data_IF_650489487868
#
_entry.id   IF_650489487868
#
_cell.length_a   1.000
_cell.length_b   1.000
_cell.length_c   1.000
_cell.angle_alpha   90.00
_cell.angle_beta   90.00
_cell.angle_gamma   90.00
#
_symmetry.space_group_name_H-M   'P 1'
#
loop_
_entity.id
_entity.type
_entity.pdbx_description
1 polymer ?
#
# COMPACT_ATOMS: atom_id res chain seq x y z
N UNK A 1 -6.18 -15.58 -11.28
CA UNK A 1 -6.50 -15.58 -9.77
C UNK A 1 -7.39 -15.02 -8.92
N UNK A 2 -7.30 -15.93 -8.14
CA UNK A 2 -8.88 -15.61 -7.32
C UNK A 2 -8.60 -14.78 -5.91
N UNK A 3 -9.07 -13.95 -5.41
CA UNK A 3 -9.05 -13.15 -4.47
C UNK A 3 -10.12 -13.56 -3.50
N UNK A 4 -9.76 -13.51 -1.52
CA UNK A 4 -10.70 -13.91 -1.06
C UNK A 4 -12.32 -13.11 -1.02
N UNK A 5 -12.15 -11.88 -1.57
CA UNK A 5 -13.34 -11.61 -1.30
C UNK A 5 -13.56 -10.78 -2.79
N UNK A 6 -14.80 -10.83 -2.90
CA UNK A 6 -15.54 -10.43 -4.17
C UNK A 6 -16.02 -8.75 -3.50
N UNK A 7 -15.99 -8.32 -5.01
CA UNK A 7 -16.67 -6.96 -5.02
C UNK A 7 -18.16 -6.84 -4.13
N UNK A 8 -18.08 -5.38 -3.71
CA UNK A 8 -19.35 -5.32 -3.08
C UNK A 8 -19.24 -5.85 -1.26
N UNK A 9 -18.08 -6.82 -1.22
CA UNK A 9 -18.38 -7.26 0.14
C UNK A 9 -18.43 -6.36 1.35
N UNK A 10 -18.09 -6.99 2.58
CA UNK A 10 -18.03 -6.37 3.61
C UNK A 10 -17.64 -6.96 4.84
N UNK A 11 -16.12 -7.25 4.84
CA UNK A 11 -15.95 -7.94 5.50
C UNK A 11 -15.12 -7.24 6.87
N UNK A 12 -14.74 -6.06 6.90
CA UNK A 12 -14.92 -5.18 7.98
C UNK A 12 -15.86 -4.29 8.15
N UNK A 13 -16.27 -4.03 8.84
CA UNK A 13 -17.11 -2.66 9.53
C UNK A 13 -16.76 -1.58 9.33
N UNK A 14 -17.70 -0.58 8.12
CA UNK A 14 -17.60 0.51 8.28
C UNK A 14 -16.48 0.76 6.68
N UNK A 15 -16.60 -0.39 5.59
CA UNK A 15 -15.65 -0.16 4.62
C UNK A 15 -16.29 -1.44 3.47
N UNK A 16 -16.49 -0.96 2.33
CA UNK A 16 -16.81 -2.09 1.02
C UNK A 16 -15.49 -2.13 0.49
N UNK A 17 -15.73 -3.19 0.08
CA UNK A 17 -14.61 -3.36 -0.80
C UNK A 17 -14.88 -3.67 -2.28
N UNK A 18 -14.34 -2.35 -3.50
CA UNK A 18 -15.12 -2.36 -4.36
C UNK A 18 -14.43 -3.17 -5.41
N UNK A 19 -12.89 -3.25 -5.26
CA UNK A 19 -12.38 -4.37 -6.25
C UNK A 19 -10.74 -4.43 -5.74
N UNK A 20 -10.56 -6.16 -6.52
CA UNK A 20 -8.70 -6.49 -5.87
C UNK A 20 -8.02 -5.43 -6.89
N UNK A 21 -6.90 -5.34 -6.06
CA UNK A 21 -5.89 -4.85 -6.94
C UNK A 21 -5.16 -5.43 -6.84
N UNK A 22 -4.21 -6.25 -5.79
CA UNK A 22 -3.16 -6.81 -5.68
C UNK A 22 -3.05 -8.29 -4.73
N UNK A 23 -2.59 -9.25 -5.18
CA UNK A 23 -2.45 -10.37 -4.38
C UNK A 23 -0.70 -10.65 -4.50
N UNK A 24 -0.05 -10.86 -3.37
CA UNK A 24 1.19 -11.22 -3.26
C UNK A 24 1.43 -11.94 -2.04
N UNK A 25 2.54 -12.34 -1.78
CA UNK A 25 3.32 -13.47 -0.35
C UNK A 25 2.81 -12.87 0.67
N UNK A 26 2.67 -11.27 1.18
CA UNK A 26 2.30 -11.05 2.43
C UNK A 26 0.26 -10.81 2.37
N UNK A 27 0.13 -11.14 1.49
CA UNK A 27 -1.59 -10.73 1.67
C UNK A 27 -1.95 -10.45 0.45
N UNK A 28 -3.45 -9.76 0.20
CA UNK A 28 -4.08 -9.02 -0.78
C UNK A 28 -4.54 -7.87 -0.37
N UNK A 29 -4.66 -7.01 -1.66
CA UNK A 29 -5.01 -5.34 -1.30
C UNK A 29 -6.00 -5.08 -2.45
N UNK A 30 -6.90 -4.24 -1.86
CA UNK A 30 -8.15 -4.38 -2.54
C UNK A 30 -8.22 -2.82 -2.25
N UNK A 31 -9.38 -2.24 -3.29
CA UNK A 31 -9.35 -0.71 -3.47
C UNK A 31 -10.59 -0.68 -2.25
N UNK A 32 -11.01 0.27 -1.69
CA UNK A 32 -12.40 0.37 -1.08
C UNK A 32 -12.62 1.84 -0.81
N UNK A 33 -14.13 1.93 -0.21
CA UNK A 33 -14.89 2.83 0.52
C UNK A 33 -15.00 3.01 1.92
N UNK A 34 -14.75 3.94 2.81
CA UNK A 34 -15.62 4.12 3.84
C UNK A 34 -16.75 4.03 3.63
N UNK A 35 -17.77 3.97 4.71
CA UNK A 35 -19.12 4.42 4.88
C UNK A 35 -19.06 5.72 3.97
N UNK A 36 -18.25 6.73 4.79
CA UNK A 36 -18.20 8.14 4.31
C UNK A 36 -18.17 8.54 2.97
N UNK A 37 -17.72 7.24 2.24
CA UNK A 37 -17.32 7.82 0.91
C UNK A 37 -15.89 7.81 0.60
N UNK A 38 -15.07 8.03 1.48
CA UNK A 38 -13.45 8.03 1.40
C UNK A 38 -12.96 7.08 0.54
N UNK A 39 -12.17 7.43 -0.69
CA UNK A 39 -11.58 5.92 -1.00
C UNK A 39 -9.72 5.50 -0.26
N UNK A 40 -9.82 4.20 -0.18
CA UNK A 40 -9.36 3.32 0.70
C UNK A 40 -8.08 2.27 0.32
N UNK A 41 -7.12 2.16 -0.04
CA UNK A 41 -6.50 1.08 0.13
C UNK A 41 -6.65 -0.10 1.33
N UNK A 42 -7.18 -1.42 1.07
CA UNK A 42 -7.47 -2.02 2.29
C UNK A 42 -6.30 -3.29 1.88
N UNK A 43 -5.35 -3.55 2.79
CA UNK A 43 -4.46 -4.62 3.16
C UNK A 43 -4.97 -5.67 3.88
N UNK A 44 -5.03 -6.53 3.54
CA UNK A 44 -5.40 -8.16 4.54
C UNK A 44 -4.29 -8.94 4.87
N UNK A 45 -3.24 -8.77 5.84
CA UNK A 45 -2.42 -9.78 6.63
C UNK A 45 -3.06 -10.86 6.98
N UNK A 46 -2.19 -11.68 5.39
CA UNK A 46 -2.77 -13.33 5.97
C UNK A 46 -1.25 -14.16 6.95
N UNK A 47 -1.18 -15.23 7.53
CA UNK A 47 -0.35 -15.79 7.91
C UNK A 47 0.61 -15.45 9.02
N UNK A 48 -0.24 -14.72 10.14
CA UNK A 48 0.14 -13.98 11.40
C UNK A 48 1.33 -13.06 11.10
N UNK A 49 1.36 -12.07 9.82
CA UNK A 49 2.62 -11.54 9.47
C UNK A 49 2.74 -10.38 11.52
N UNK A 50 3.27 -10.94 12.44
CA UNK A 50 3.34 -10.13 13.60
C UNK A 50 4.46 -8.87 13.50
N UNK A 51 5.21 -9.55 12.10
CA UNK A 51 6.66 -8.36 12.31
C UNK A 51 6.04 -7.32 11.48
N UNK A 52 5.13 -7.10 10.55
CA UNK A 52 4.45 -6.69 9.67
C UNK A 52 3.60 -5.94 10.35
N UNK A 53 2.78 -6.72 11.03
CA UNK A 53 1.59 -5.47 11.78
C UNK A 53 2.18 -4.66 12.70
N UNK A 54 3.68 -4.66 13.60
CA UNK A 54 4.85 -4.20 14.69
C UNK A 54 5.14 -2.99 13.56
N UNK A 55 5.83 -3.36 12.17
CA UNK A 55 6.36 -2.36 11.55
C UNK A 55 5.16 -0.71 11.19
N UNK A 56 4.08 -1.61 10.41
CA UNK A 56 2.99 -0.61 10.08
C UNK A 56 2.41 0.31 11.75
N UNK A 57 2.46 -0.45 12.86
CA UNK A 57 1.83 -0.04 13.86
C UNK A 57 2.77 1.60 14.03
N UNK A 58 4.04 1.34 13.88
CA UNK A 58 5.55 2.51 13.78
C UNK A 58 5.07 3.37 13.08
N UNK A 59 4.13 3.23 11.79
CA UNK A 59 4.12 4.32 10.95
C UNK A 59 2.46 4.21 10.97
N UNK A 60 1.61 4.23 12.05
CA UNK A 60 0.19 5.07 12.37
C UNK A 60 0.45 6.56 12.10
N UNK A 61 0.04 7.34 11.35
CA UNK A 61 0.02 8.87 11.61
C UNK A 61 1.41 9.33 11.41
N UNK A 62 1.85 8.49 10.48
CA UNK A 62 3.35 9.25 9.89
C UNK A 62 2.84 10.20 8.65
N UNK A 63 3.46 11.35 8.04
CA UNK A 63 2.51 12.29 7.49
C UNK A 63 4.21 12.63 6.61
N UNK A 64 4.08 12.24 5.39
CA UNK A 64 5.11 12.22 4.10
C UNK A 64 4.77 12.43 3.30
N UNK A 65 5.00 13.44 2.14
CA UNK A 65 4.70 13.20 0.62
C UNK A 65 5.15 12.23 -0.20
N UNK A 66 6.20 11.39 0.30
CA UNK A 66 6.58 9.92 -0.43
C UNK A 66 6.11 8.75 0.18
N UNK A 67 5.56 9.02 1.66
CA UNK A 67 4.74 8.04 1.99
C UNK A 67 3.64 7.72 1.90
N UNK A 68 2.78 6.83 1.65
CA UNK A 68 1.72 6.31 1.73
C UNK A 68 1.25 6.21 3.22
N UNK A 69 0.40 6.97 3.25
CA UNK A 69 -0.43 7.47 4.64
C UNK A 69 -1.10 6.09 5.22
N UNK A 70 -0.98 5.57 6.62
CA UNK A 70 -1.57 4.59 6.84
C UNK A 70 -2.77 4.75 7.75
N UNK A 71 -3.93 4.74 8.05
CA UNK A 71 -4.91 5.78 8.33
C UNK A 71 -5.03 4.88 9.68
N UNK A 72 -5.56 3.09 9.94
CA UNK A 72 -5.95 2.74 10.60
C UNK A 72 -5.17 1.03 10.56
N UNK A 73 -5.26 0.38 11.46
CA UNK A 73 -4.91 -1.01 11.83
C UNK A 73 -6.51 -1.32 12.29
N UNK A 74 -6.89 -2.67 11.87
CA UNK A 74 -8.24 -3.17 12.37
C UNK A 74 -8.35 -5.07 11.79
N UNK A 75 -8.97 -5.40 13.08
CA UNK A 75 -9.17 -6.97 12.99
C UNK A 75 -10.66 -6.92 12.47
N UNK A 76 -10.77 -8.14 11.67
CA UNK A 76 -12.14 -8.49 11.28
C UNK A 76 -13.27 -9.44 11.92
N UNK A 77 -14.05 -9.92 11.70
CA UNK A 77 -14.75 -10.70 12.64
C UNK A 77 -14.24 -12.67 12.48
N UNK A 78 -12.91 -12.33 11.64
CA UNK A 78 -12.28 -13.85 11.88
C UNK A 78 -10.69 -13.44 12.22
N UNK A 79 -10.67 -12.45 12.69
CA UNK A 79 -9.38 -12.59 13.64
C UNK A 79 -8.50 -11.93 12.80
N UNK A 80 -8.61 -12.09 11.31
CA UNK A 80 -7.38 -11.17 10.61
C UNK A 80 -7.52 -9.57 10.63
N UNK A 81 -6.07 -9.53 10.34
CA UNK A 81 -6.20 -7.98 10.55
C UNK A 81 -5.44 -7.06 8.82
N UNK A 82 -6.23 -6.03 9.19
CA UNK A 82 -6.24 -5.11 7.63
C UNK A 82 -5.95 -3.57 8.16
N UNK A 83 -4.76 -3.19 7.40
CA UNK A 83 -4.07 -2.34 7.14
C UNK A 83 -5.29 -1.37 6.08
N UNK A 84 -5.15 -0.12 6.71
CA UNK A 84 -6.49 1.02 5.89
C UNK A 84 -5.36 1.59 5.62
N UNK A 85 -5.34 2.17 4.46
CA UNK A 85 -4.37 3.02 4.12
C UNK A 85 -4.41 4.02 3.02
N UNK A 86 -4.17 5.12 2.39
CA UNK A 86 -4.19 6.05 1.43
C UNK A 86 -4.44 4.93 -0.02
N UNK A 87 -5.21 5.79 -0.64
CA UNK A 87 -5.35 4.69 -2.28
C UNK A 87 -4.48 5.77 -2.84
N UNK A 88 -3.69 5.29 -3.78
CA UNK A 88 -2.88 6.18 -4.52
C UNK A 88 -3.52 5.73 -5.86
N UNK A 89 -3.81 6.65 -6.51
CA UNK A 89 -4.56 6.32 -8.46
C UNK A 89 -3.49 6.25 -9.20
N UNK A 90 -2.07 6.46 -8.90
CA UNK A 90 -0.93 7.08 -9.87
C UNK A 90 -0.46 5.00 -10.59
N UNK A 91 0.76 5.73 -11.28
CA UNK A 91 1.55 4.07 -12.01
C UNK A 91 2.15 3.72 -10.96
N UNK A 92 2.04 2.28 -10.72
CA UNK A 92 3.15 1.97 -9.94
C UNK A 92 4.43 1.96 -10.65
N UNK A 93 5.54 1.83 -10.07
CA UNK A 93 7.08 2.01 -10.33
C UNK A 93 6.95 0.73 -11.28
N UNK A 94 6.78 -0.91 -10.85
CA UNK A 94 6.68 -1.80 -11.96
C UNK A 94 5.96 -1.96 -13.10
N UNK A 95 4.70 -1.22 -13.28
CA UNK A 95 4.02 -1.33 -13.99
C UNK A 95 5.43 -0.30 -14.81
N UNK A 96 5.79 1.35 -14.52
CA UNK A 96 6.93 2.17 -15.47
C UNK A 96 7.52 1.08 -16.24
N UNK A 97 8.82 0.39 -15.24
CA UNK A 97 9.94 -0.77 -15.85
C UNK A 97 8.88 -1.51 -16.94
N UNK A 98 7.96 -2.30 -16.58
CA UNK A 98 7.27 -2.81 -17.55
C UNK A 98 7.03 -2.32 -19.38
N UNK A 99 6.90 -0.70 -18.91
CA UNK A 99 7.03 -0.04 -20.75
C UNK A 99 8.26 -0.27 -21.26
N UNK A 100 8.96 -0.40 -20.64
CA UNK A 100 10.46 0.21 -21.18
C UNK A 100 11.79 -1.25 -20.99
N UNK A 101 10.80 -2.38 -21.96
CA UNK A 101 11.42 -3.73 -21.68
C UNK A 101 13.20 -3.79 -22.03
N UNK A 102 13.62 -2.53 -22.52
CA UNK A 102 15.39 -2.73 -23.37
C UNK A 102 15.80 -1.08 -21.96
N UNK A 103 15.24 -1.47 -20.77
CA UNK A 103 16.03 -0.45 -19.97
C UNK A 103 15.37 0.95 -19.48
N UNK A 104 14.30 1.72 -18.38
CA UNK A 104 14.06 2.78 -17.76
C UNK A 104 14.96 3.87 -18.75
N UNK A 105 14.91 4.76 -19.62
CA UNK A 105 15.76 6.27 -19.59
C UNK A 105 15.89 7.11 -18.18
N UNK A 106 16.87 7.61 -18.51
CA UNK A 106 17.25 8.30 -17.54
C UNK A 106 16.38 9.51 -16.90
N UNK A 107 15.58 9.78 -17.57
CA UNK A 107 14.69 10.99 -16.83
C UNK A 107 13.65 10.69 -16.47
N UNK A 108 13.52 9.50 -16.96
CA UNK A 108 12.41 8.61 -16.05
C UNK A 108 12.65 8.10 -14.35
N UNK A 109 13.96 7.56 -14.57
CA UNK A 109 14.71 6.97 -13.55
C UNK A 109 15.07 8.55 -12.51
N UNK A 110 15.19 9.60 -12.88
CA UNK A 110 15.46 10.94 -12.41
C UNK A 110 14.07 11.51 -11.78
N UNK A 111 13.04 11.01 -12.23
CA UNK A 111 11.61 11.67 -11.94
C UNK A 111 11.10 10.41 -10.37
N UNK A 112 11.40 9.33 -10.75
CA UNK A 112 11.79 8.42 -9.41
C UNK A 112 11.96 8.29 -7.95
N UNK A 113 13.21 8.88 -8.35
CA UNK A 113 14.74 8.07 -7.38
C UNK A 113 14.51 9.35 -6.57
N UNK A 114 14.28 10.53 -6.34
CA UNK A 114 14.49 11.35 -5.32
C UNK A 114 13.09 11.91 -4.59
N UNK A 115 12.04 10.98 -4.81
CA UNK A 115 11.02 10.52 -3.76
C UNK A 115 11.13 9.74 -2.85
N UNK A 116 11.91 8.46 -3.81
CA UNK A 116 11.86 7.22 -3.06
C UNK A 116 12.93 7.30 -1.87
N UNK A 117 13.74 8.28 -2.26
CA UNK A 117 14.99 8.02 -1.11
C UNK A 117 14.40 9.48 -0.06
N UNK A 118 13.64 10.53 -0.58
CA UNK A 118 13.29 11.18 0.37
C UNK A 118 12.07 10.36 1.80
N UNK A 119 11.37 9.18 0.88
CA UNK A 119 10.79 9.03 1.75
C UNK A 119 11.52 7.67 2.72
N UNK A 120 12.28 6.94 1.90
CA UNK A 120 13.29 6.15 3.03
C UNK A 120 14.24 7.03 3.92
N UNK A 121 14.20 8.06 3.59
CA UNK A 121 15.23 9.30 4.82
C UNK A 121 14.50 9.63 5.63
N UNK A 122 13.31 9.31 5.21
CA UNK A 122 12.64 9.96 6.48
C UNK A 122 12.10 8.97 7.37
N UNK A 123 11.86 7.43 7.08
CA UNK A 123 12.08 6.95 7.85
C UNK A 123 13.00 6.03 9.26
N UNK A 124 14.34 6.32 7.47
CA UNK A 124 15.34 6.12 8.57
C UNK A 124 15.70 6.63 10.12
N UNK A 125 15.30 8.11 9.57
CA UNK A 125 15.40 9.34 10.85
C UNK A 125 14.83 9.03 12.23
N UNK A 126 13.74 8.23 11.81
CA UNK A 126 12.80 7.80 12.82
C UNK A 126 13.06 6.64 13.31
N UNK A 127 14.06 6.16 12.92
CA UNK A 127 14.69 4.52 13.39
C UNK A 127 13.89 3.69 12.83
N UNK A 128 12.98 3.25 11.57
CA UNK A 128 11.99 2.50 11.58
C UNK A 128 12.96 2.56 9.54
N UNK A 129 12.74 1.27 8.75
CA UNK A 129 12.57 0.29 7.95
C UNK A 129 11.97 0.30 7.36
N UNK A 130 11.73 0.38 6.04
CA UNK A 130 10.48 -0.30 5.23
C UNK A 130 10.69 -1.56 4.71
N UNK A 131 9.83 -2.20 4.68
CA UNK A 131 9.82 -3.78 4.99
C UNK A 131 9.38 -4.45 3.89
N UNK A 132 8.73 -3.72 3.09
CA UNK A 132 8.02 -4.51 1.84
C UNK A 132 8.35 -3.04 0.54
N UNK A 133 9.76 -2.73 0.25
CA UNK A 133 10.48 -1.95 -0.61
C UNK A 133 10.42 -2.69 -1.66
N UNK A 134 9.56 -2.40 -2.87
CA UNK A 134 9.74 -3.28 -4.42
C UNK A 134 8.69 -2.16 -5.04
N UNK A 135 9.10 -2.50 -6.09
CA UNK A 135 8.63 -2.08 -7.74
C UNK A 135 6.90 -1.65 -7.16
N UNK A 136 6.66 -2.46 -6.85
CA UNK A 136 4.86 -2.48 -7.35
C UNK A 136 4.21 -2.07 -6.10
N UNK A 137 5.00 -1.50 -5.12
CA UNK A 137 4.88 -0.73 -4.01
C UNK A 137 5.39 0.84 -3.78
N UNK A 138 5.93 0.67 -4.75
CA UNK A 138 6.11 2.54 -5.66
C UNK A 138 4.96 3.34 -6.24
N UNK A 139 5.08 4.02 -5.99
CA UNK A 139 3.04 4.87 -6.66
C UNK A 139 4.52 5.65 -7.83
N UNK A 140 3.84 6.55 -8.49
CA UNK A 140 3.66 8.20 -9.11
C UNK A 140 2.15 8.65 -8.79
N UNK A 141 2.25 9.62 -7.97
CA UNK A 141 1.19 10.65 -7.59
C UNK A 141 0.27 11.44 -8.73
N UNK A 142 0.97 11.67 -9.85
CA UNK A 142 0.40 12.77 -11.26
C UNK A 142 -0.03 13.80 -10.67
N UNK A 143 1.33 13.95 -9.71
CA UNK A 143 0.94 15.71 -9.36
C UNK A 143 1.94 16.19 -9.06
#
# INVERSE_FOLDING_TARGET
MKFTFAPESRPLEGYTIKRAIYRGGFGEVYYGLTDAGREVAMKLLQNNSEVELRGVQQCLNLSHPNLVTIFDIKQDGDGDHWIIMEYVAGETLDAAIRRHPDGMPMEEVRRWLPGMAAGIEFLHDRGLVHRDLKPANVFSDNG
#
